data_IF_959174484106
#
_entry.id   IF_959174484106
#
_cell.length_a   1.000
_cell.length_b   1.000
_cell.length_c   1.000
_cell.angle_alpha   90.00
_cell.angle_beta   90.00
_cell.angle_gamma   90.00
#
_symmetry.space_group_name_H-M   'P 1'
#
loop_
_entity.id
_entity.type
_entity.pdbx_description
1 polymer ?
#
# COMPACT_ATOMS: atom_id res chain seq x y z
N UNK A 1 -21.43 -35.03 -34.42
CA UNK A 1 -21.27 -33.60 -33.69
C UNK A 1 -21.11 -33.79 -32.32
N UNK A 2 -19.41 -33.66 -31.85
CA UNK A 2 -18.69 -33.55 -30.65
C UNK A 2 -19.59 -32.27 -29.84
N UNK A 3 -19.98 -32.79 -28.69
CA UNK A 3 -20.43 -31.41 -27.90
C UNK A 3 -18.60 -31.31 -26.95
N UNK A 4 -18.19 -30.08 -26.79
CA UNK A 4 -17.01 -29.65 -26.52
C UNK A 4 -17.30 -29.03 -24.90
N UNK A 5 -16.94 -29.79 -23.59
CA UNK A 5 -17.24 -29.46 -22.68
C UNK A 5 -16.43 -28.49 -22.19
N UNK A 6 -16.53 -27.01 -22.02
CA UNK A 6 -15.84 -26.46 -21.67
C UNK A 6 -15.47 -25.95 -20.07
N UNK A 7 -14.58 -26.66 -19.57
CA UNK A 7 -14.93 -26.74 -18.02
C UNK A 7 -13.82 -25.33 -17.84
N UNK A 8 -14.81 -24.01 -17.50
CA UNK A 8 -14.52 -23.13 -16.03
C UNK A 8 -13.94 -23.37 -15.31
N UNK A 9 -12.48 -23.25 -14.90
CA UNK A 9 -12.14 -23.28 -13.76
C UNK A 9 -11.97 -21.89 -13.06
N UNK A 10 -12.59 -21.70 -12.05
CA UNK A 10 -12.78 -20.51 -11.08
C UNK A 10 -10.88 -20.25 -10.60
N UNK A 11 -10.55 -19.57 -10.83
CA UNK A 11 -9.04 -19.32 -10.05
C UNK A 11 -9.41 -18.55 -8.42
N UNK A 12 -9.73 -19.07 -7.44
CA UNK A 12 -10.12 -18.34 -5.94
C UNK A 12 -8.78 -17.84 -6.04
N UNK A 13 -8.58 -16.68 -6.09
CA UNK A 13 -7.97 -15.45 -5.68
C UNK A 13 -7.73 -15.60 -4.13
N UNK A 14 -6.88 -16.40 -3.84
CA UNK A 14 -6.72 -16.93 -1.93
C UNK A 14 -5.96 -15.16 -1.75
N UNK A 15 -6.76 -14.62 -0.73
CA UNK A 15 -6.19 -13.43 -0.13
C UNK A 15 -5.33 -13.85 1.13
N UNK A 16 -4.10 -13.32 1.35
CA UNK A 16 -3.03 -13.82 1.67
C UNK A 16 -3.38 -13.30 3.46
N UNK A 17 -3.09 -14.34 4.30
CA UNK A 17 -3.46 -14.35 5.21
C UNK A 17 -2.21 -13.79 5.95
N UNK A 18 -2.63 -12.62 7.38
CA UNK A 18 -1.69 -12.04 7.78
C UNK A 18 -0.84 -12.23 8.21
N UNK A 19 0.88 -12.09 7.54
CA UNK A 19 2.59 -13.03 8.58
C UNK A 19 2.31 -12.65 9.49
N UNK A 20 1.56 -11.97 10.08
CA UNK A 20 2.35 -11.49 11.55
C UNK A 20 1.97 -12.64 12.87
N UNK A 21 0.79 -13.77 11.92
CA UNK A 21 -0.26 -14.57 12.87
C UNK A 21 -0.43 -13.98 13.80
N UNK A 22 -0.55 -12.75 13.70
CA UNK A 22 -0.93 -11.90 15.64
C UNK A 22 -2.03 -10.74 14.95
N UNK A 23 -2.66 -10.54 16.14
CA UNK A 23 -3.59 -9.49 15.62
C UNK A 23 -2.62 -8.16 16.47
N UNK A 24 -1.27 -8.23 17.24
CA UNK A 24 -1.00 -7.08 17.99
C UNK A 24 0.01 -6.11 16.77
N UNK A 25 0.15 -4.98 17.39
CA UNK A 25 -0.01 -4.10 16.15
C UNK A 25 1.84 -4.20 15.77
N UNK A 26 2.50 -3.97 17.19
CA UNK A 26 4.18 -4.09 17.18
C UNK A 26 4.77 -5.22 16.65
N UNK A 27 3.98 -6.51 16.31
CA UNK A 27 4.02 -7.95 15.38
C UNK A 27 3.95 -7.49 14.01
N UNK A 28 3.01 -6.84 13.50
CA UNK A 28 2.53 -6.24 12.16
C UNK A 28 3.70 -5.71 11.62
N UNK A 29 4.23 -4.40 12.64
CA UNK A 29 4.54 -3.62 12.34
C UNK A 29 5.84 -4.21 12.00
N UNK A 30 6.91 -5.02 12.83
CA UNK A 30 7.61 -5.71 12.32
C UNK A 30 7.68 -6.66 11.03
N UNK A 31 6.68 -7.10 11.00
CA UNK A 31 6.45 -7.94 9.06
C UNK A 31 6.53 -6.94 7.90
N UNK A 32 5.89 -5.99 8.34
CA UNK A 32 5.96 -4.52 7.23
C UNK A 32 7.10 -3.97 7.21
N UNK A 33 8.23 -3.68 7.93
CA UNK A 33 9.50 -3.35 8.24
C UNK A 33 10.25 -4.58 7.91
N UNK A 34 10.24 -5.17 7.81
CA UNK A 34 10.68 -7.02 7.01
C UNK A 34 10.74 -7.06 5.40
N UNK A 35 9.65 -6.85 5.23
CA UNK A 35 9.17 -6.27 4.08
C UNK A 35 10.08 -6.07 2.98
N UNK A 36 10.63 -6.89 1.86
CA UNK A 36 11.64 -6.37 0.85
C UNK A 36 11.76 -5.29 -0.62
N UNK A 37 10.30 -5.35 0.25
CA UNK A 37 9.56 -4.40 -1.51
C UNK A 37 9.09 -3.31 -0.82
N UNK A 38 8.64 -2.30 -1.45
CA UNK A 38 7.07 -1.44 -1.65
C UNK A 38 5.76 -2.41 -1.56
N UNK A 39 5.93 -3.13 -2.91
CA UNK A 39 4.80 -4.08 -3.35
C UNK A 39 4.46 -5.54 -1.85
N UNK A 40 5.34 -5.56 -1.54
CA UNK A 40 5.36 -6.87 -0.38
C UNK A 40 4.63 -6.02 0.76
N UNK A 41 5.15 -4.85 1.22
CA UNK A 41 4.84 -4.13 2.66
C UNK A 41 3.50 -3.69 2.53
N UNK A 42 2.99 -3.43 0.66
CA UNK A 42 1.34 -3.26 0.71
C UNK A 42 0.55 -4.23 0.69
N UNK A 43 1.22 -5.60 0.28
CA UNK A 43 0.30 -6.69 0.17
C UNK A 43 0.37 -6.86 1.49
N UNK A 44 1.56 -7.09 2.66
CA UNK A 44 1.36 -7.20 4.39
C UNK A 44 0.41 -6.35 4.89
N UNK A 45 0.37 -4.98 4.44
CA UNK A 45 -0.94 -4.63 4.37
C UNK A 45 -2.34 -4.52 4.17
N UNK A 46 -2.29 -5.28 3.32
CA UNK A 46 -4.19 -5.55 2.46
C UNK A 46 -4.24 -6.40 3.58
N UNK A 47 -3.26 -7.62 3.97
CA UNK A 47 -3.60 -8.88 4.78
C UNK A 47 -4.00 -8.42 6.31
N UNK A 48 -2.89 -7.79 7.24
CA UNK A 48 -3.28 -6.95 8.50
C UNK A 48 -4.02 -5.82 8.33
N UNK A 49 -4.62 -5.21 8.06
CA UNK A 49 -5.32 -4.40 8.40
C UNK A 49 -6.52 -4.67 9.58
N UNK A 50 -6.50 -3.22 10.02
CA UNK A 50 -7.81 -3.79 11.27
C UNK A 50 -9.01 -3.09 11.10
N UNK A 51 -8.75 -2.27 9.38
CA UNK A 51 -9.84 -1.09 9.30
C UNK A 51 -10.26 -0.18 9.91
N UNK A 52 -9.19 0.58 10.55
CA UNK A 52 -9.22 1.60 12.25
C UNK A 52 -7.69 2.07 12.02
N UNK A 53 -8.01 2.69 13.65
CA UNK A 53 -6.72 3.84 13.73
C UNK A 53 -5.50 3.00 13.75
N UNK A 54 -5.73 1.67 13.69
CA UNK A 54 -3.98 1.28 13.68
C UNK A 54 -3.23 1.08 11.91
N UNK A 55 -4.30 1.23 11.62
CA UNK A 55 -4.00 1.50 10.18
C UNK A 55 -2.91 2.47 9.63
N UNK A 56 -2.87 3.87 10.32
CA UNK A 56 -2.09 4.88 10.46
C UNK A 56 -0.67 4.63 10.33
N UNK A 57 -0.35 3.75 11.19
CA UNK A 57 0.85 3.39 11.70
C UNK A 57 1.38 2.73 10.61
N UNK A 58 0.69 1.30 10.20
CA UNK A 58 0.70 0.65 9.45
C UNK A 58 1.21 1.41 8.19
N UNK A 59 0.27 1.71 7.41
CA UNK A 59 0.50 3.03 6.56
C UNK A 59 1.74 3.63 6.51
N UNK A 60 2.18 4.18 7.51
CA UNK A 60 2.96 5.03 7.48
C UNK A 60 4.27 4.40 7.31
N UNK A 61 4.49 2.80 7.80
CA UNK A 61 5.62 2.35 7.55
C UNK A 61 5.99 1.42 5.91
N UNK A 62 4.21 1.87 5.77
CA UNK A 62 4.48 0.96 4.27
C UNK A 62 4.73 2.42 2.88
N UNK A 63 4.30 3.49 3.28
CA UNK A 63 4.48 4.48 2.68
C UNK A 63 5.92 4.97 2.79
N UNK A 64 6.71 5.07 3.70
CA UNK A 64 8.01 5.28 3.98
C UNK A 64 8.86 3.76 3.30
N UNK A 65 8.27 3.04 3.52
CA UNK A 65 9.05 1.45 2.44
C UNK A 65 8.98 1.98 1.12
N UNK A 66 8.02 2.22 0.37
CA UNK A 66 7.73 2.61 -0.79
C UNK A 66 8.45 4.00 -1.31
N UNK A 67 8.63 5.16 -0.41
CA UNK A 67 9.28 6.16 -0.49
C UNK A 67 10.29 6.37 -0.81
N UNK A 68 11.05 4.98 -0.28
CA UNK A 68 12.54 4.52 -0.06
C UNK A 68 13.25 4.26 -1.95
N UNK A 69 12.09 4.08 -2.75
CA UNK A 69 12.28 3.83 -3.91
C UNK A 69 12.38 5.24 -5.00
N UNK A 70 12.09 6.15 -4.48
CA UNK A 70 11.86 7.53 -5.13
C UNK A 70 12.11 8.75 -4.55
N UNK A 71 12.06 8.71 -3.38
CA UNK A 71 11.78 10.41 -3.17
C UNK A 71 13.09 11.08 -2.99
N UNK A 72 14.15 10.12 -2.89
CA UNK A 72 15.64 11.16 -3.26
C UNK A 72 15.28 11.37 -4.35
N UNK A 73 15.21 11.12 -5.48
CA UNK A 73 14.96 11.34 -7.09
C UNK A 73 14.26 12.55 -6.94
N UNK A 74 13.09 12.85 -6.66
CA UNK A 74 12.38 13.18 -6.75
C UNK A 74 12.98 15.11 -6.33
N UNK A 75 12.59 16.21 -7.53
CA UNK A 75 13.08 17.32 -7.13
C UNK A 75 11.86 18.22 -7.99
N UNK A 76 11.68 19.18 -7.17
CA UNK A 76 10.50 20.66 -8.06
C UNK A 76 9.15 19.82 -8.12
N UNK A 77 9.20 20.31 -9.42
CA UNK A 77 7.44 19.97 -9.70
C UNK A 77 6.49 18.30 -9.16
N UNK A 78 7.82 17.23 -9.61
CA UNK A 78 6.84 15.96 -9.26
C UNK A 78 7.32 16.17 -7.77
N UNK A 79 8.16 15.89 -6.76
CA UNK A 79 8.10 15.97 -5.42
C UNK A 79 6.71 16.72 -5.03
N UNK A 80 6.53 17.98 -5.60
CA UNK A 80 5.18 18.74 -5.34
C UNK A 80 4.17 18.38 -5.92
N UNK A 81 3.53 17.62 -7.03
CA UNK A 81 3.05 16.51 -7.03
C UNK A 81 2.41 16.06 -6.42
N UNK A 82 3.81 14.90 -6.24
CA UNK A 82 3.62 13.35 -5.01
C UNK A 82 3.32 13.96 -3.56
N UNK A 83 3.55 15.29 -3.01
CA UNK A 83 3.12 16.07 -1.91
C UNK A 83 1.49 16.66 -1.75
N UNK A 84 1.26 16.67 -2.82
CA UNK A 84 0.05 17.28 -3.54
C UNK A 84 -0.96 15.88 -3.26
N UNK A 85 -0.12 14.68 -3.76
CA UNK A 85 -1.60 13.71 -3.77
C UNK A 85 -1.75 13.31 -2.60
N UNK A 86 -0.71 13.16 -1.63
CA UNK A 86 -0.14 12.57 0.02
C UNK A 86 -1.93 13.99 0.20
N UNK A 87 -1.26 15.43 0.43
CA UNK A 87 -2.73 16.38 0.59
C UNK A 87 -4.01 15.90 0.46
N UNK A 88 -4.31 15.27 -0.89
CA UNK A 88 -5.72 15.21 -1.34
C UNK A 88 -6.17 13.58 -0.20
N UNK A 89 -5.02 12.76 -0.03
CA UNK A 89 -5.76 11.59 0.74
C UNK A 89 -6.14 12.46 1.92
N UNK A 90 -5.22 13.00 2.83
CA UNK A 90 -5.72 13.60 3.76
C UNK A 90 -6.68 14.40 4.02
N UNK A 91 -6.81 15.50 3.15
CA UNK A 91 -8.16 16.06 3.07
C UNK A 91 -9.45 15.09 2.55
N UNK A 92 -9.17 13.81 2.31
CA UNK A 92 -10.97 12.76 1.95
C UNK A 92 -11.40 12.45 2.87
N UNK A 93 -10.91 12.96 3.79
CA UNK A 93 -11.80 12.14 4.76
C UNK A 93 -11.83 13.48 6.36
N UNK A 94 -11.29 14.14 6.15
CA UNK A 94 -11.09 15.27 6.90
C UNK A 94 -12.35 15.43 8.15
N UNK A 95 -13.65 15.60 7.08
CA UNK A 95 -15.00 15.44 7.88
C UNK A 95 -15.60 14.36 8.61
N UNK A 96 -15.37 13.37 7.88
CA UNK A 96 -15.56 12.45 8.34
C UNK A 96 -15.55 12.06 10.02
N UNK A 97 -16.17 11.23 10.68
CA UNK A 97 -15.80 10.79 12.10
C UNK A 97 -15.75 9.22 12.05
N UNK A 98 -14.88 9.02 12.86
CA UNK A 98 -14.74 7.23 12.98
C UNK A 98 -13.45 6.86 12.64
N UNK A 99 -13.38 6.17 13.10
CA UNK A 99 -11.95 5.06 13.10
C UNK A 99 -11.76 4.58 11.99
N UNK A 100 -12.75 3.64 11.26
CA UNK A 100 -13.01 3.58 9.85
C UNK A 100 -11.81 5.19 8.45
N UNK A 101 -12.49 5.99 8.96
CA UNK A 101 -12.01 6.50 7.76
C UNK A 101 -10.20 6.87 8.31
N UNK A 102 -10.08 6.62 8.85
CA UNK A 102 -8.38 6.95 9.76
C UNK A 102 -7.60 5.97 9.07
N UNK A 103 -7.72 4.47 8.55
CA UNK A 103 -7.72 3.60 7.54
C UNK A 103 -7.13 3.71 6.27
N UNK A 104 -8.80 4.40 5.58
CA UNK A 104 -8.93 5.00 4.48
C UNK A 104 -7.77 6.14 4.36
N UNK A 105 -7.92 7.10 5.30
CA UNK A 105 -6.68 7.36 4.56
C UNK A 105 -5.57 7.14 4.54
N UNK A 106 -4.95 6.39 5.18
CA UNK A 106 -3.49 5.59 5.71
C UNK A 106 -3.30 4.96 3.95
N UNK A 107 -4.59 3.90 3.88
CA UNK A 107 -4.53 3.32 2.49
C UNK A 107 -4.19 4.08 1.39
N UNK A 108 -5.09 5.51 1.15
CA UNK A 108 -4.71 6.17 0.25
C UNK A 108 -3.57 6.45 0.10
N UNK A 109 -2.77 6.78 0.80
CA UNK A 109 -1.28 7.58 1.14
C UNK A 109 -0.07 6.11 0.88
N UNK A 110 -0.35 5.14 1.47
CA UNK A 110 0.90 4.16 0.88
C UNK A 110 0.17 3.64 -0.68
N UNK A 111 -1.34 3.57 -1.10
CA UNK A 111 -1.28 3.49 -2.79
C UNK A 111 -0.92 4.31 -3.43
N UNK A 112 -0.60 5.95 -3.03
CA UNK A 112 0.05 6.83 -3.85
C UNK A 112 1.39 6.14 -3.64
N UNK A 113 1.79 6.19 -2.60
CA UNK A 113 3.04 5.77 -2.57
C UNK A 113 3.63 4.37 -3.19
N UNK A 114 2.85 3.87 -3.49
CA UNK A 114 3.06 2.27 -4.09
C UNK A 114 3.23 2.50 -6.10
N UNK A 115 2.37 3.51 -6.25
CA UNK A 115 2.43 3.99 -7.33
C UNK A 115 3.61 4.73 -7.81
N UNK A 116 3.94 5.59 -7.41
CA UNK A 116 5.14 6.26 -7.39
C UNK A 116 6.57 5.34 -7.59
N UNK A 117 6.49 4.18 -6.49
CA UNK A 117 7.73 3.48 -6.39
C UNK A 117 7.55 2.21 -6.92
N UNK A 118 6.40 2.26 -7.86
CA UNK A 118 6.56 1.08 -9.56
C UNK A 118 7.05 1.87 -10.19
N UNK A 119 6.31 3.26 -10.74
CA UNK A 119 6.93 3.88 -11.94
C UNK A 119 7.86 4.66 -11.51
N UNK A 120 8.81 4.21 -10.65
CA UNK A 120 10.37 4.83 -10.43
C UNK A 120 11.38 3.03 -10.98
N UNK A 121 10.85 2.58 -10.49
CA UNK A 121 11.25 0.80 -10.13
C UNK A 121 11.29 0.32 -11.78
N UNK A 122 10.36 0.90 -12.58
CA UNK A 122 9.58 0.84 -14.17
C UNK A 122 10.83 1.82 -15.42
N UNK A 123 11.11 2.83 -14.35
CA UNK A 123 11.90 3.68 -15.36
C UNK A 123 13.30 3.40 -15.12
N UNK A 124 14.16 2.57 -14.40
CA UNK A 124 15.02 2.01 -14.63
C UNK A 124 16.22 2.98 -13.74
N UNK A 125 17.24 2.34 -13.19
CA UNK A 125 18.46 3.06 -12.92
C UNK A 125 18.83 4.97 -13.44
N UNK A 126 18.99 4.74 -14.87
CA UNK A 126 18.95 6.18 -15.14
C UNK A 126 18.03 7.11 -15.06
N UNK A 127 16.56 6.92 -14.46
CA UNK A 127 15.59 8.37 -14.69
C UNK A 127 15.55 8.39 -13.29
N UNK A 128 16.62 7.71 -11.87
CA UNK A 128 15.95 7.78 -10.23
C UNK A 128 17.57 8.87 -9.72
#
# INVERSE_FOLDING_TARGET
MPAVLLMLATAHAATEECPAKSTQMDDIIAELEKAPSCNRAMKIFEACEYGASGDVQFGEVVEKKCEADFLSGLKGAPKKAYAGELKRCDHKYDNESGTMYRSFTAFCRAIVAQRYSQKALKAGPKAR
#
